data_IF_949818170003
#
_entry.id   IF_949818170003
#
_cell.length_a   1.000
_cell.length_b   1.000
_cell.length_c   1.000
_cell.angle_alpha   90.00
_cell.angle_beta   90.00
_cell.angle_gamma   90.00
#
_symmetry.space_group_name_H-M   'P 1'
#
loop_
_entity.id
_entity.type
_entity.pdbx_description
1 polymer ?
#
# COMPACT_ATOMS: atom_id res chain seq x y z
N UNK A 1 -3.55 30.64 7.80
CA UNK A 1 -3.70 31.91 6.92
C UNK A 1 -3.22 32.31 6.07
N UNK A 2 -2.49 31.95 5.28
CA UNK A 2 -1.40 31.88 4.29
C UNK A 2 -0.53 33.02 3.95
N UNK A 3 0.17 32.85 5.04
CA UNK A 3 1.01 33.96 5.41
C UNK A 3 2.24 33.66 6.22
N UNK A 4 3.38 34.63 5.70
CA UNK A 4 4.57 33.82 6.44
C UNK A 4 4.49 34.36 7.79
N UNK A 5 4.93 33.50 9.26
CA UNK A 5 4.79 33.72 10.57
C UNK A 5 5.80 35.30 10.91
N UNK A 6 5.13 36.00 11.74
CA UNK A 6 5.75 37.19 11.62
C UNK A 6 7.22 36.74 13.08
N UNK A 7 7.43 35.85 13.78
CA UNK A 7 8.39 35.23 14.56
C UNK A 7 8.76 33.82 13.60
N UNK A 8 9.90 33.32 14.22
CA UNK A 8 10.19 32.44 14.12
C UNK A 8 9.78 31.14 15.26
N UNK A 9 10.53 29.92 15.03
CA UNK A 9 9.79 28.53 15.90
C UNK A 9 10.83 29.63 17.62
N UNK A 10 11.56 29.78 17.55
CA UNK A 10 12.56 30.14 18.85
C UNK A 10 11.88 32.26 19.48
N UNK A 11 10.53 32.22 18.70
CA UNK A 11 10.06 33.61 18.91
C UNK A 11 10.68 34.88 18.53
N UNK A 12 11.58 34.98 17.70
CA UNK A 12 12.25 35.96 17.32
C UNK A 12 11.84 36.02 16.04
N UNK A 13 11.50 37.82 15.90
CA UNK A 13 11.28 38.51 14.62
C UNK A 13 11.95 38.24 13.31
N UNK A 14 10.94 37.91 12.36
CA UNK A 14 11.68 37.73 10.76
C UNK A 14 11.49 39.35 10.47
N UNK A 15 12.39 39.25 9.20
CA UNK A 15 12.71 40.25 8.41
C UNK A 15 11.49 40.91 7.88
N UNK A 16 10.75 41.85 8.12
CA UNK A 16 9.72 42.99 7.57
C UNK A 16 9.64 42.49 6.50
N UNK A 17 10.32 42.04 5.49
CA UNK A 17 10.10 41.94 4.17
C UNK A 17 9.37 40.11 3.91
N UNK A 18 9.49 39.29 5.08
CA UNK A 18 9.09 38.13 5.37
C UNK A 18 7.89 37.96 6.07
N UNK A 19 7.78 38.01 6.94
CA UNK A 19 7.06 38.44 8.39
C UNK A 19 5.57 39.17 7.88
N UNK A 20 4.92 38.12 8.33
CA UNK A 20 3.30 38.88 7.53
C UNK A 20 3.22 38.39 6.00
N UNK A 21 3.75 38.38 5.21
CA UNK A 21 3.86 37.98 3.43
C UNK A 21 3.15 37.17 3.33
N UNK A 22 2.54 37.11 1.93
CA UNK A 22 1.67 35.96 1.51
C UNK A 22 2.81 34.80 1.58
N UNK A 23 2.76 33.83 2.09
CA UNK A 23 3.71 32.24 1.90
C UNK A 23 3.56 31.98 0.20
N UNK A 24 2.55 32.30 -0.57
CA UNK A 24 2.24 31.78 -1.94
C UNK A 24 1.93 32.50 -2.75
N UNK A 25 1.74 34.10 -2.72
CA UNK A 25 1.61 35.09 -3.21
C UNK A 25 -0.26 35.28 -3.34
N UNK A 26 -0.01 35.21 -4.67
CA UNK A 26 -1.94 35.08 -5.34
C UNK A 26 -2.20 34.00 -5.25
N UNK A 27 -1.40 33.03 -5.17
CA UNK A 27 -1.76 31.55 -5.06
C UNK A 27 -2.61 31.23 -4.10
N UNK A 28 -3.59 30.04 -4.40
CA UNK A 28 -4.35 29.44 -3.45
C UNK A 28 -4.35 27.70 -3.58
N UNK A 29 -3.73 27.10 -2.42
CA UNK A 29 -3.84 25.02 -2.55
C UNK A 29 -4.54 24.73 -1.94
N UNK A 30 -5.76 24.12 -2.09
CA UNK A 30 -6.74 22.99 -1.58
C UNK A 30 -5.89 21.55 -1.08
N UNK A 31 -5.44 21.18 -0.12
CA UNK A 31 -5.51 19.63 0.31
C UNK A 31 -6.52 18.83 -0.62
N UNK A 32 -6.75 17.94 -1.20
CA UNK A 32 -7.77 17.03 -2.37
C UNK A 32 -7.45 16.12 -1.86
N UNK A 33 -6.43 15.59 -1.24
CA UNK A 33 -5.92 13.87 -0.78
C UNK A 33 -4.92 13.98 -0.25
N UNK A 34 -4.49 12.85 1.24
CA UNK A 34 -3.24 12.20 1.33
C UNK A 34 -3.31 10.96 0.94
N UNK A 35 -1.92 10.70 0.43
CA UNK A 35 -1.43 9.36 0.03
C UNK A 35 -0.40 9.11 1.06
N UNK A 36 -0.51 7.93 1.68
CA UNK A 36 0.53 7.86 2.33
C UNK A 36 0.63 6.28 2.98
N UNK A 37 2.11 5.28 2.86
CA UNK A 37 1.85 3.98 3.35
C UNK A 37 0.76 4.11 4.78
N UNK A 38 1.15 2.76 5.37
CA UNK A 38 0.11 2.84 6.85
C UNK A 38 0.73 2.97 7.70
N UNK A 39 2.38 3.15 8.26
CA UNK A 39 3.28 3.31 9.23
C UNK A 39 2.93 5.11 9.37
N UNK A 40 2.78 5.83 7.83
CA UNK A 40 2.43 7.04 8.05
C UNK A 40 0.93 7.21 8.78
N UNK A 41 -0.06 6.50 7.98
CA UNK A 41 -1.11 6.76 8.35
C UNK A 41 -1.41 6.76 9.99
N UNK A 42 -0.30 5.47 10.81
CA UNK A 42 -0.53 5.03 12.13
C UNK A 42 -0.18 6.23 13.00
N UNK A 43 1.04 7.02 12.45
CA UNK A 43 1.70 7.65 13.01
C UNK A 43 0.96 9.41 13.08
N UNK A 44 0.64 9.91 11.70
CA UNK A 44 0.24 11.17 11.89
C UNK A 44 -1.35 11.14 11.99
N UNK A 45 -1.95 10.34 12.00
CA UNK A 45 -3.30 10.06 12.01
C UNK A 45 -3.93 9.35 13.41
N UNK A 46 -2.85 8.79 13.57
CA UNK A 46 -3.16 7.63 15.21
C UNK A 46 -4.13 6.27 14.57
N UNK A 47 -4.41 5.95 13.20
CA UNK A 47 -4.81 5.46 12.35
C UNK A 47 -4.56 3.60 13.27
N UNK A 48 -5.37 2.70 13.46
CA UNK A 48 -4.99 1.53 13.95
C UNK A 48 -3.86 0.54 12.76
N UNK A 49 -2.94 0.53 13.37
CA UNK A 49 -2.55 -0.71 12.48
C UNK A 49 -3.41 -2.13 12.30
N UNK A 50 -2.97 -2.30 10.86
CA UNK A 50 -3.07 -3.58 10.49
C UNK A 50 -3.67 -4.66 10.92
N UNK A 51 -2.57 -4.66 11.76
CA UNK A 51 -1.76 -6.20 12.86
C UNK A 51 -2.41 -5.89 14.23
N UNK A 52 -3.42 -4.94 14.27
CA UNK A 52 -3.95 -4.87 15.53
C UNK A 52 -5.78 -6.03 15.68
N UNK A 53 -5.38 -6.87 16.84
CA UNK A 53 -6.50 -7.81 16.78
C UNK A 53 -7.72 -7.27 16.72
N UNK A 54 -7.96 -6.12 16.98
CA UNK A 54 -9.33 -5.48 17.13
C UNK A 54 -10.40 -4.59 16.27
N UNK A 55 -9.15 -3.05 15.91
CA UNK A 55 -9.59 -2.67 15.13
C UNK A 55 -8.27 -2.36 14.16
N UNK A 56 -8.84 -2.78 12.44
CA UNK A 56 -7.63 -2.84 11.72
C UNK A 56 -8.00 -2.07 10.56
N UNK A 57 -8.78 -1.51 10.70
CA UNK A 57 -9.22 -0.46 9.51
C UNK A 57 -9.59 1.21 10.12
N UNK A 58 -9.07 2.11 9.02
CA UNK A 58 -9.48 3.10 9.96
C UNK A 58 -11.05 3.66 9.41
N UNK A 59 -11.48 2.76 7.68
CA UNK A 59 -12.53 3.63 7.22
C UNK A 59 -13.49 2.83 7.61
N UNK A 60 -13.49 1.77 7.95
CA UNK A 60 -14.60 0.71 9.02
C UNK A 60 -14.62 0.16 10.39
N UNK A 61 -15.54 -0.78 10.94
CA UNK A 61 -15.23 -1.47 11.85
C UNK A 61 -14.83 -2.99 11.45
N UNK A 62 -14.58 -2.75 10.46
CA UNK A 62 -13.89 -4.80 10.21
C UNK A 62 -13.21 -4.71 10.97
N UNK A 63 -12.63 -6.35 11.90
CA UNK A 63 -12.16 -6.81 12.76
C UNK A 63 -11.60 -8.59 12.36
N UNK A 64 -10.34 -8.85 13.18
CA UNK A 64 -10.48 -10.13 13.22
C UNK A 64 -10.85 -10.89 14.34
N UNK A 65 -11.59 -10.47 15.20
CA UNK A 65 -11.88 -10.81 16.22
C UNK A 65 -13.57 -10.77 16.82
N UNK A 66 -14.44 -9.81 16.13
CA UNK A 66 -15.77 -9.97 16.09
C UNK A 66 -16.46 -10.47 15.02
N UNK A 67 -17.07 -11.87 15.43
CA UNK A 67 -17.29 -12.78 14.22
C UNK A 67 -18.50 -11.90 13.09
N UNK A 68 -18.91 -10.92 13.75
CA UNK A 68 -20.35 -10.33 12.53
C UNK A 68 -19.47 -9.11 11.35
N UNK A 69 -18.30 -8.70 12.28
CA UNK A 69 -17.21 -7.79 11.42
C UNK A 69 -16.01 -8.46 11.12
N UNK A 70 -16.00 -9.77 10.63
CA UNK A 70 -14.75 -10.68 10.10
C UNK A 70 -14.38 -9.75 9.09
N UNK A 71 -12.83 -9.31 8.86
CA UNK A 71 -12.21 -8.64 7.85
C UNK A 71 -12.28 -9.77 6.34
N UNK A 72 -12.09 -10.84 6.82
CA UNK A 72 -12.12 -12.04 5.80
C UNK A 72 -13.51 -12.37 5.03
N UNK A 73 -14.44 -12.43 5.38
CA UNK A 73 -15.56 -12.06 4.99
C UNK A 73 -15.99 -11.06 3.70
N UNK A 74 -15.55 -12.00 2.50
CA UNK A 74 -15.51 -10.87 1.00
C UNK A 74 -17.24 -10.74 0.61
N UNK A 75 -18.04 -11.44 0.90
CA UNK A 75 -19.72 -11.56 0.43
C UNK A 75 -19.86 -9.79 0.93
N UNK A 76 -20.53 -9.55 -0.44
CA UNK A 76 -20.84 -8.12 -0.83
C UNK A 76 -21.86 -7.81 0.63
N UNK A 77 -23.05 -8.86 1.15
CA UNK A 77 -23.53 -8.44 2.08
C UNK A 77 -22.52 -8.64 3.68
N UNK A 78 -21.34 -8.67 3.60
CA UNK A 78 -20.59 -8.37 4.92
C UNK A 78 -21.24 -7.71 5.46
N UNK A 79 -21.66 -7.37 6.90
CA UNK A 79 -22.08 -6.64 7.86
C UNK A 79 -20.86 -5.57 8.28
N UNK A 80 -19.44 -5.96 8.03
CA UNK A 80 -18.40 -5.14 8.21
C UNK A 80 -17.94 -3.65 6.81
N UNK A 81 -19.31 -3.95 6.23
CA UNK A 81 -19.30 -2.99 4.57
C UNK A 81 -20.24 -2.12 5.35
N UNK A 82 -21.28 -2.14 5.71
CA UNK A 82 -22.08 -1.40 6.48
C UNK A 82 -21.73 -0.19 7.36
N UNK A 83 -20.26 -0.73 7.73
CA UNK A 83 -19.99 0.26 9.29
C UNK A 83 -18.63 1.36 8.61
N UNK A 84 -18.81 1.93 7.37
CA UNK A 84 -17.59 2.69 7.16
C UNK A 84 -18.12 4.27 8.05
N UNK A 85 -17.04 4.48 7.93
CA UNK A 85 -17.48 6.00 9.06
C UNK A 85 -17.05 7.03 8.09
N UNK A 86 -18.10 8.03 8.14
CA UNK A 86 -18.15 9.26 7.37
C UNK A 86 -17.26 10.24 8.30
N UNK A 87 -16.41 12.02 7.87
CA UNK A 87 -15.49 12.47 8.48
C UNK A 87 -16.30 12.74 9.58
N UNK A 88 -17.59 13.19 10.14
CA UNK A 88 -18.06 13.36 11.10
C UNK A 88 -18.67 12.25 12.37
N UNK A 89 -18.77 11.33 11.84
CA UNK A 89 -19.27 10.29 12.25
C UNK A 89 -17.59 9.50 13.45
N UNK A 90 -16.75 9.90 12.28
CA UNK A 90 -15.05 9.45 12.89
C UNK A 90 -14.89 10.28 14.24
N UNK A 91 -14.81 11.64 13.49
CA UNK A 91 -14.70 12.99 14.69
C UNK A 91 -15.52 12.57 15.97
N UNK A 92 -16.80 12.14 15.71
CA UNK A 92 -17.60 12.33 17.18
C UNK A 92 -16.93 10.77 18.24
N UNK A 93 -16.91 9.98 17.33
CA UNK A 93 -16.21 8.88 18.05
C UNK A 93 -14.71 8.82 18.74
N UNK A 94 -13.63 9.87 17.81
CA UNK A 94 -12.69 10.36 18.40
C UNK A 94 -13.31 10.87 19.65
N UNK A 95 -13.76 12.11 19.65
CA UNK A 95 -14.96 12.69 20.94
C UNK A 95 -14.78 12.25 21.66
N UNK A 96 -16.21 10.81 21.68
CA UNK A 96 -17.08 10.35 22.82
C UNK A 96 -15.47 8.75 23.35
N UNK A 97 -14.66 8.73 22.73
CA UNK A 97 -13.40 7.61 23.97
C UNK A 97 -12.17 8.85 24.06
N UNK A 98 -12.35 9.86 24.15
CA UNK A 98 -11.44 10.99 24.98
C UNK A 98 -10.34 10.92 24.17
N UNK A 99 -10.12 10.80 22.81
CA UNK A 99 -8.68 10.70 21.88
C UNK A 99 -8.73 11.93 20.91
N UNK A 100 -7.68 12.65 20.83
CA UNK A 100 -7.09 13.69 20.56
C UNK A 100 -6.95 13.29 18.95
N UNK A 101 -8.10 14.89 18.18
CA UNK A 101 -8.31 14.89 16.66
C UNK A 101 -6.86 15.11 16.08
N UNK A 102 -6.34 14.33 15.37
CA UNK A 102 -5.61 14.50 14.55
C UNK A 102 -5.13 15.97 13.95
N UNK A 103 -3.91 16.59 13.70
CA UNK A 103 -3.89 17.67 13.60
C UNK A 103 -3.86 18.24 11.95
N UNK A 104 -4.14 17.14 11.41
CA UNK A 104 -3.73 17.51 9.83
C UNK A 104 -5.35 17.21 9.32
N UNK A 105 -6.33 17.04 10.80
CA UNK A 105 -7.82 17.23 10.17
C UNK A 105 -7.99 18.87 10.29
N UNK A 106 -7.14 19.36 10.80
CA UNK A 106 -7.45 21.28 11.17
C UNK A 106 -7.53 21.90 9.75
N UNK A 107 -6.54 21.20 8.55
CA UNK A 107 -6.80 21.68 7.38
C UNK A 107 -7.67 21.80 6.62
N UNK A 108 -8.07 23.01 6.72
CA UNK A 108 -9.60 22.98 5.74
C UNK A 108 -9.69 22.45 4.77
N UNK A 109 -10.56 20.97 4.52
CA UNK A 109 -11.32 20.65 3.26
C UNK A 109 -10.33 19.34 3.29
N UNK A 110 -9.74 18.67 4.58
CA UNK A 110 -9.35 17.53 4.42
C UNK A 110 -10.18 16.71 5.29
N UNK A 111 -10.88 15.62 5.02
CA UNK A 111 -11.72 14.85 5.52
C UNK A 111 -11.25 13.63 5.40
N UNK A 112 -11.71 12.71 6.30
CA UNK A 112 -11.34 11.34 6.45
C UNK A 112 -11.23 10.86 4.69
N UNK A 113 -12.58 10.72 4.24
CA UNK A 113 -12.90 10.47 3.01
C UNK A 113 -11.79 10.86 1.59
N UNK A 114 -10.63 12.26 2.09
CA UNK A 114 -9.78 12.33 1.27
C UNK A 114 -8.17 11.46 1.36
N UNK A 115 -8.35 11.09 2.42
CA UNK A 115 -7.57 9.58 3.28
C UNK A 115 -7.15 8.73 1.85
N UNK A 116 -6.53 8.37 1.12
CA UNK A 116 -6.50 7.31 0.31
C UNK A 116 -5.51 6.06 0.43
N UNK A 117 -5.93 4.97 0.12
CA UNK A 117 -5.00 3.83 0.36
C UNK A 117 -3.32 4.10 -0.64
N UNK A 118 -2.38 3.76 -0.01
CA UNK A 118 -1.12 3.79 -1.59
C UNK A 118 -1.43 2.57 -1.95
N UNK A 119 -1.44 2.97 -3.46
CA UNK A 119 -1.66 1.70 -4.14
C UNK A 119 0.14 1.04 -4.27
N UNK A 120 1.02 1.54 -4.14
CA UNK A 120 2.39 1.16 -4.54
C UNK A 120 2.47 -0.07 -3.20
N UNK A 121 2.05 0.33 -1.68
CA UNK A 121 2.17 -0.44 -0.82
C UNK A 121 1.29 -1.75 -0.53
N UNK A 122 0.11 -1.38 -1.31
CA UNK A 122 -1.63 -2.13 -1.53
C UNK A 122 -1.29 -3.09 -2.47
N UNK A 123 -0.79 -2.44 -3.34
CA UNK A 123 -0.54 -3.26 -4.72
C UNK A 123 0.71 -4.48 -5.18
N UNK A 124 1.57 -2.96 -5.70
CA UNK A 124 2.70 -4.24 -5.62
C UNK A 124 3.29 -4.01 -4.94
N UNK A 125 3.67 -4.04 -3.56
CA UNK A 125 4.41 -4.49 -2.37
C UNK A 125 3.69 -5.59 -1.57
N UNK A 126 2.18 -5.27 -1.62
CA UNK A 126 1.42 -6.56 -0.97
C UNK A 126 0.97 -7.01 -1.86
N UNK A 127 -0.52 -7.50 -2.62
CA UNK A 127 -0.78 -8.53 -3.12
C UNK A 127 0.25 -9.03 -3.90
N UNK A 128 0.47 -8.24 -5.08
CA UNK A 128 1.43 -8.67 -6.42
C UNK A 128 2.45 -9.35 -6.13
N UNK A 129 3.39 -8.92 -5.12
CA UNK A 129 4.21 -9.89 -4.37
C UNK A 129 4.17 -11.11 -4.16
N UNK A 130 2.84 -11.23 -3.49
CA UNK A 130 2.30 -12.31 -2.88
C UNK A 130 2.04 -13.43 -4.32
N UNK A 131 1.11 -13.17 -5.00
CA UNK A 131 1.05 -13.11 -6.35
C UNK A 131 1.87 -14.07 -7.11
N UNK A 132 2.86 -13.48 -7.55
CA UNK A 132 3.77 -13.38 -8.54
C UNK A 132 4.99 -14.69 -7.48
N UNK A 133 4.98 -14.73 -6.40
CA UNK A 133 5.33 -15.50 -5.41
C UNK A 133 4.79 -16.86 -5.67
N UNK A 134 4.01 -16.98 -5.57
CA UNK A 134 2.95 -18.62 -5.42
C UNK A 134 3.32 -19.04 -6.96
N UNK A 135 2.81 -17.79 -7.87
CA UNK A 135 3.07 -18.29 -9.49
C UNK A 135 4.21 -18.89 -9.80
N UNK A 136 5.85 -18.22 -9.11
CA UNK A 136 6.96 -18.32 -9.59
C UNK A 136 7.29 -20.06 -8.84
N UNK A 137 6.52 -19.94 -7.44
CA UNK A 137 7.01 -21.50 -7.04
C UNK A 137 6.54 -22.47 -7.19
N UNK A 138 5.13 -22.30 -7.58
CA UNK A 138 4.34 -23.29 -8.37
C UNK A 138 4.66 -23.90 -9.98
N UNK A 139 5.30 -22.66 -10.40
CA UNK A 139 5.99 -23.00 -11.89
C UNK A 139 7.48 -23.65 -12.00
N UNK A 140 8.17 -23.46 -11.04
CA UNK A 140 9.82 -23.78 -10.96
C UNK A 140 9.80 -25.42 -10.92
N UNK A 141 9.03 -25.99 -10.70
CA UNK A 141 8.94 -28.02 -10.99
C UNK A 141 8.87 -28.53 -12.71
N UNK A 142 8.39 -27.13 -13.21
CA UNK A 142 8.19 -27.21 -14.71
C UNK A 142 9.38 -26.85 -15.36
N UNK A 143 10.54 -25.82 -14.91
CA UNK A 143 11.47 -25.39 -15.64
C UNK A 143 12.62 -25.99 -15.59
N UNK A 144 12.40 -26.62 -14.87
CA UNK A 144 13.71 -27.97 -14.47
C UNK A 144 13.89 -29.13 -13.86
N UNK A 145 15.02 -30.05 -14.10
CA UNK A 145 14.68 -31.25 -13.54
C UNK A 145 15.70 -30.93 -11.93
N UNK A 146 16.13 -29.91 -11.33
CA UNK A 146 16.66 -29.62 -10.37
C UNK A 146 16.65 -28.44 -9.80
N UNK A 147 16.67 -27.99 -8.83
CA UNK A 147 16.71 -26.42 -8.07
C UNK A 147 17.81 -25.12 -8.77
N UNK A 148 18.44 -25.50 -9.28
CA UNK A 148 19.58 -24.88 -10.07
C UNK A 148 19.26 -24.59 -11.12
N UNK A 149 18.74 -25.61 -11.82
CA UNK A 149 18.23 -25.81 -13.39
C UNK A 149 16.92 -24.97 -13.39
N UNK A 150 16.31 -24.76 -12.76
CA UNK A 150 14.83 -24.33 -12.28
C UNK A 150 14.83 -22.73 -11.53
N UNK A 151 16.00 -22.33 -11.29
CA UNK A 151 16.52 -20.75 -10.87
C UNK A 151 16.84 -20.23 -11.96
N UNK A 152 17.83 -20.83 -12.22
CA UNK A 152 18.63 -20.68 -14.04
C UNK A 152 17.54 -20.65 -15.13
N UNK A 153 16.69 -21.32 -15.60
CA UNK A 153 15.36 -20.81 -16.20
C UNK A 153 14.79 -20.22 -15.92
N UNK A 154 13.77 -19.55 -14.75
CA UNK A 154 13.36 -18.51 -14.70
C UNK A 154 14.09 -17.46 -14.65
N UNK A 155 15.25 -17.17 -14.47
CA UNK A 155 16.06 -15.92 -14.27
C UNK A 155 16.05 -15.34 -15.81
N UNK A 156 16.54 -16.65 -16.33
CA UNK A 156 16.23 -16.51 -17.86
C UNK A 156 15.40 -15.91 -18.74
N UNK A 157 14.30 -16.30 -18.32
CA UNK A 157 12.73 -16.16 -18.63
C UNK A 157 12.73 -14.78 -18.44
N UNK A 158 12.68 -14.53 -17.10
CA UNK A 158 12.34 -12.70 -16.63
C UNK A 158 13.40 -12.14 -17.87
N UNK A 159 14.92 -11.99 -17.69
CA UNK A 159 15.91 -11.04 -18.36
C UNK A 159 14.99 -11.24 -20.15
N UNK A 160 14.90 -12.53 -20.51
CA UNK A 160 14.11 -12.37 -21.98
C UNK A 160 13.12 -11.28 -22.01
N UNK A 161 11.91 -11.27 -20.82
CA UNK A 161 11.08 -10.44 -21.02
C UNK A 161 11.25 -9.13 -20.72
N UNK A 162 11.98 -9.00 -19.68
CA UNK A 162 12.84 -7.13 -19.50
C UNK A 162 13.38 -6.65 -21.47
N UNK A 163 13.80 -7.80 -21.69
CA UNK A 163 14.26 -7.07 -22.73
C UNK A 163 13.14 -7.21 -24.11
N UNK A 164 12.38 -7.98 -24.40
CA UNK A 164 11.37 -8.03 -25.07
C UNK A 164 10.53 -7.19 -25.02
N UNK A 165 10.09 -6.57 -23.78
CA UNK A 165 9.28 -5.29 -23.45
C UNK A 165 9.86 -3.90 -22.93
N UNK A 166 11.38 -4.13 -22.95
CA UNK A 166 11.99 -2.76 -22.77
C UNK A 166 11.60 -1.74 -21.14
N UNK A 167 11.55 -2.99 -20.44
CA UNK A 167 11.03 -3.02 -18.80
C UNK A 167 12.44 -1.97 -18.66
N UNK A 168 12.24 -0.74 -18.05
CA UNK A 168 13.16 -0.33 -17.59
C UNK A 168 13.37 -0.07 -15.45
N UNK A 169 12.61 -0.37 -14.91
CA UNK A 169 12.69 -0.41 -13.58
C UNK A 169 12.59 -2.71 -13.38
N UNK A 170 13.99 -2.97 -13.09
CA UNK A 170 14.35 -4.12 -12.98
C UNK A 170 14.33 -4.60 -11.61
N UNK A 171 14.20 -6.20 -11.42
CA UNK A 171 14.68 -6.73 -10.27
C UNK A 171 16.25 -6.52 -10.09
N UNK A 172 16.89 -6.66 -9.78
CA UNK A 172 18.44 -6.43 -9.15
C UNK A 172 18.97 -7.78 -8.98
N UNK A 173 19.93 -8.30 -10.05
CA UNK A 173 20.34 -9.51 -9.82
C UNK A 173 19.60 -10.27 -10.37
N UNK A 174 20.19 -11.64 -9.90
CA UNK A 174 19.28 -13.02 -10.21
C UNK A 174 18.23 -13.30 -8.92
N UNK A 175 17.26 -13.74 -8.86
CA UNK A 175 16.51 -14.19 -8.20
C UNK A 175 16.93 -15.77 -7.82
N UNK A 176 17.25 -16.08 -6.02
CA UNK A 176 17.51 -17.62 -5.36
C UNK A 176 15.95 -17.43 -5.43
N UNK A 177 16.50 -18.77 -4.43
CA UNK A 177 15.00 -19.98 -4.17
C UNK A 177 13.98 -18.72 -2.58
N UNK A 178 15.29 -18.64 -2.09
CA UNK A 178 14.86 -17.01 -0.72
C UNK A 178 14.54 -15.91 -1.45
N UNK A 179 14.40 -15.64 -2.47
CA UNK A 179 13.50 -14.06 -2.80
C UNK A 179 12.72 -14.29 -2.97
N UNK A 180 11.97 -15.61 -3.33
CA UNK A 180 10.44 -16.13 -3.38
C UNK A 180 9.95 -16.29 -2.57
N UNK A 181 10.60 -16.33 -1.68
CA UNK A 181 9.41 -16.45 0.28
C UNK A 181 10.28 -15.69 0.81
N UNK A 182 9.06 -15.40 1.89
CA UNK A 182 9.22 -14.61 3.08
C UNK A 182 8.25 -15.71 4.39
N UNK A 183 9.10 -15.97 5.50
CA UNK A 183 8.38 -16.66 6.73
C UNK A 183 7.48 -17.86 6.48
N UNK A 184 8.81 -18.49 5.30
CA UNK A 184 7.91 -19.83 4.95
C UNK A 184 6.65 -20.05 4.03
N UNK A 185 6.25 -18.55 3.71
CA UNK A 185 5.30 -18.60 2.64
C UNK A 185 5.75 -17.72 1.36
N UNK A 186 5.33 -17.89 0.37
CA UNK A 186 5.50 -17.88 -1.23
C UNK A 186 5.38 -16.23 -1.38
N UNK A 187 6.83 -15.19 -1.77
CA UNK A 187 6.83 -14.26 -1.62
C UNK A 187 7.93 -13.76 -2.61
N UNK A 188 7.16 -13.05 -3.37
CA UNK A 188 8.55 -12.47 -4.36
C UNK A 188 9.07 -11.26 -3.74
N UNK A 189 10.38 -11.26 -3.32
CA UNK A 189 11.05 -10.14 -2.72
C UNK A 189 11.40 -8.37 -4.27
N UNK A 190 11.00 -7.66 -3.71
CA UNK A 190 11.50 -6.71 -4.67
C UNK A 190 10.80 -5.45 -4.57
N UNK A 191 11.65 -4.26 -5.28
CA UNK A 191 10.97 -3.14 -4.98
C UNK A 191 9.88 -2.85 -6.24
N UNK A 192 8.79 -1.70 -5.83
CA UNK A 192 7.41 -1.78 -5.94
C UNK A 192 7.24 -1.82 -7.65
N UNK A 193 7.93 -0.70 -8.21
CA UNK A 193 8.21 -0.74 -9.30
C UNK A 193 8.62 -1.96 -10.21
N UNK A 194 9.60 -2.64 -10.18
CA UNK A 194 10.07 -4.23 -10.88
C UNK A 194 8.96 -5.12 -10.58
N UNK A 195 8.41 -5.50 -9.27
CA UNK A 195 7.60 -6.10 -9.24
C UNK A 195 6.59 -5.92 -9.94
N UNK A 196 5.50 -4.45 -10.02
CA UNK A 196 4.73 -4.29 -11.43
C UNK A 196 4.93 -4.44 -12.67
N UNK A 197 6.28 -4.36 -13.34
CA UNK A 197 6.71 -4.61 -14.27
C UNK A 197 6.91 -6.26 -14.58
N UNK A 198 6.68 -6.84 -13.79
CA UNK A 198 7.02 -8.44 -13.94
C UNK A 198 5.16 -8.86 -13.76
N UNK A 199 4.60 -8.36 -13.00
CA UNK A 199 3.03 -8.98 -13.04
C UNK A 199 2.77 -9.23 -14.23
N UNK A 200 2.48 -8.83 -16.05
CA UNK A 200 2.08 -9.15 -16.87
C UNK A 200 3.20 -10.73 -16.95
N UNK A 201 4.41 -11.02 -17.03
CA UNK A 201 4.94 -11.96 -17.06
C UNK A 201 4.73 -13.10 -16.30
N UNK A 202 4.34 -12.81 -14.94
CA UNK A 202 3.47 -13.36 -13.94
C UNK A 202 2.44 -14.12 -14.83
N UNK A 203 1.66 -13.48 -15.29
CA UNK A 203 0.33 -13.70 -16.20
C UNK A 203 0.50 -14.79 -17.14
N UNK A 204 1.60 -14.50 -18.04
CA UNK A 204 1.89 -15.24 -19.31
C UNK A 204 2.26 -16.28 -18.68
N UNK A 205 3.26 -16.31 -17.80
CA UNK A 205 3.86 -17.82 -17.44
C UNK A 205 3.24 -18.76 -16.39
N UNK A 206 1.68 -18.07 -15.77
CA UNK A 206 0.89 -18.63 -15.17
C UNK A 206 -0.38 -19.43 -16.22
N UNK A 207 -0.55 -18.82 -17.57
CA UNK A 207 -1.41 -19.05 -18.48
C UNK A 207 -0.49 -20.46 -19.14
N UNK A 208 0.54 -20.29 -19.37
CA UNK A 208 1.98 -20.89 -20.20
C UNK A 208 1.34 -22.56 -19.42
N UNK A 209 1.35 -22.65 -18.16
CA UNK A 209 1.28 -23.60 -17.20
C UNK A 209 -0.03 -24.26 -17.04
N UNK A 210 -1.00 -23.36 -16.97
CA UNK A 210 -2.34 -23.60 -16.83
C UNK A 210 -3.07 -23.96 -17.39
N UNK A 211 -2.42 -24.59 -18.76
CA UNK A 211 -2.88 -24.47 -20.34
C UNK A 211 -3.63 -26.62 -19.85
N UNK A 212 -3.83 -26.96 -18.24
CA UNK A 212 -3.74 -28.61 -18.32
C UNK A 212 -4.85 -28.94 -17.14
N UNK A 213 -5.11 -28.01 -16.37
CA UNK A 213 -5.78 -28.57 -14.97
C UNK A 213 -6.88 -27.57 -14.38
N UNK A 214 -7.50 -26.53 -15.20
CA UNK A 214 -8.83 -25.92 -14.83
C UNK A 214 -10.13 -26.89 -15.28
N UNK A 215 -9.94 -27.94 -15.54
CA UNK A 215 -11.16 -29.08 -15.54
C UNK A 215 -10.96 -30.04 -15.63
N UNK A 216 -11.33 -30.18 -13.78
CA UNK A 216 -11.90 -31.12 -13.33
C UNK A 216 -12.32 -31.32 -11.66
#
# INVERSE_FOLDING_TARGET
SGKHPVRDADGVELESSVGGSPLAGPWRGACLQVRGDWQFYAQVFDFPQWNTAEKMCWLCRASNTIPNLYWTNMNPEAQWRSTLWSHETYMADLLANDKDVPELFSIVGLRLEGIMIDVLHAIDLGVSMHILGNIFVECLPQLGRNEAQQMANLNARIKAWYKENRVSSRLQGNLSKADLRSNGWPKLKGKGAAVRHLAPFGAKLAAEFNSGSLHD
#
